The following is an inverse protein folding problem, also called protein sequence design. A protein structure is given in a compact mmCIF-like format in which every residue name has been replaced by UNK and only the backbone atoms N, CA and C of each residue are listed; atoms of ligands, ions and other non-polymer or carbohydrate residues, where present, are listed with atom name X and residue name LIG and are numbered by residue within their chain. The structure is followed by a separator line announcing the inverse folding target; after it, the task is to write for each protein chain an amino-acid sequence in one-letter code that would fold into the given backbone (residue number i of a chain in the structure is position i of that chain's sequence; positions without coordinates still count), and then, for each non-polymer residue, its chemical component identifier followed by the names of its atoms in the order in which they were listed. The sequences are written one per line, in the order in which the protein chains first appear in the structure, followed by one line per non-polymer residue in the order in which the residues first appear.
data_IF_058914501723
#
_entry.id   IF_058914501723
#
_cell.length_a   1.000
_cell.length_b   1.000
_cell.length_c   1.000
_cell.angle_alpha   90.00
_cell.angle_beta   90.00
_cell.angle_gamma   90.00
#
_symmetry.space_group_name_H-M   'P 1'
#
loop_
_entity.id
_entity.type
_entity.pdbx_description
1 polymer ?
#
# COMPACT_ATOMS: atom_id res chain seq x y z
N UNK A 1 -23.48 5.88 -26.08
CA UNK A 1 -23.04 5.87 -25.44
C UNK A 1 -22.58 6.40 -25.41
N UNK A 2 -21.97 6.22 -25.21
CA UNK A 2 -20.78 5.74 -25.08
C UNK A 2 -20.50 5.49 -23.98
N UNK A 3 -20.44 5.86 -23.61
CA UNK A 3 -19.59 4.95 -22.67
C UNK A 3 -18.70 4.70 -22.13
N UNK A 4 -18.26 4.34 -22.78
CA UNK A 4 -17.28 3.74 -22.95
C UNK A 4 -16.26 4.19 -22.20
N UNK A 5 -16.43 5.40 -22.34
CA UNK A 5 -15.44 5.85 -21.35
C UNK A 5 -15.33 5.63 -20.28
N UNK A 6 -16.09 4.57 -20.04
CA UNK A 6 -15.79 3.99 -18.96
C UNK A 6 -15.00 3.24 -18.86
N UNK A 7 -14.45 3.06 -19.63
CA UNK A 7 -12.99 2.37 -19.73
C UNK A 7 -12.23 3.07 -18.15
N UNK A 8 -12.63 2.62 -17.17
CA UNK A 8 -11.71 2.96 -16.09
C UNK A 8 -10.57 2.61 -16.44
N UNK A 9 -9.72 3.97 -16.34
CA UNK A 9 -8.31 3.45 -16.83
C UNK A 9 -7.72 3.36 -15.35
N UNK A 10 -7.13 2.20 -15.24
CA UNK A 10 -6.59 2.11 -14.34
C UNK A 10 -5.23 1.25 -14.15
N UNK A 11 -3.95 0.80 -13.60
CA UNK A 11 -2.69 0.63 -14.14
C UNK A 11 -2.58 -0.30 -12.82
N UNK A 12 -1.58 -1.60 -13.00
CA UNK A 12 -1.32 -2.66 -12.24
C UNK A 12 0.02 -1.73 -11.19
N UNK A 13 -0.33 -2.46 -10.13
CA UNK A 13 0.70 -2.01 -8.93
C UNK A 13 0.90 -4.01 -8.50
N UNK A 14 2.14 -4.12 -7.57
CA UNK A 14 2.07 -5.06 -7.03
C UNK A 14 1.92 -4.61 -5.62
N UNK A 15 1.41 -5.90 -5.01
CA UNK A 15 0.57 -5.56 -3.07
C UNK A 15 1.86 -4.67 -2.48
N UNK A 16 2.76 -5.38 -2.61
CA UNK A 16 4.29 -4.82 -1.73
C UNK A 16 4.77 -3.50 -1.78
N UNK A 17 4.12 -2.35 -3.08
CA UNK A 17 4.24 -1.07 -3.27
C UNK A 17 3.12 -0.50 -2.57
N UNK A 18 1.86 -0.91 -2.08
CA UNK A 18 1.03 -0.62 -1.12
C UNK A 18 1.13 0.29 0.18
N UNK A 19 2.07 -0.56 1.10
CA UNK A 19 2.51 0.17 2.34
C UNK A 19 3.05 1.37 2.15
N UNK A 20 4.00 1.08 1.60
CA UNK A 20 4.88 2.90 1.20
C UNK A 20 4.13 3.68 0.85
N UNK A 21 3.05 3.73 -0.07
CA UNK A 21 1.90 4.29 -0.84
C UNK A 21 1.32 5.16 0.43
N UNK A 22 0.82 4.32 1.16
CA UNK A 22 0.26 5.11 2.43
C UNK A 22 1.03 5.67 3.39
N UNK A 23 2.12 5.00 3.69
CA UNK A 23 2.64 5.96 4.85
C UNK A 23 2.92 6.93 4.27
N UNK A 24 3.60 7.21 3.07
CA UNK A 24 3.84 8.73 2.70
C UNK A 24 2.18 9.44 2.74
N UNK A 25 1.62 9.03 2.17
CA UNK A 25 0.48 9.77 2.06
C UNK A 25 -0.28 10.37 3.22
N UNK A 26 0.04 9.10 4.00
CA UNK A 26 -0.70 9.51 5.49
C UNK A 26 0.26 10.57 6.35
N UNK A 27 1.68 10.60 5.69
CA UNK A 27 2.73 11.69 6.27
C UNK A 27 2.21 13.24 5.56
N UNK A 28 2.38 13.05 4.38
CA UNK A 28 1.27 14.25 3.37
C UNK A 28 -0.26 15.16 3.91
N UNK A 29 -0.35 14.24 4.28
CA UNK A 29 -1.96 14.70 4.24
C UNK A 29 -1.91 15.89 5.06
N UNK A 30 -1.10 16.05 5.93
CA UNK A 30 -1.17 17.89 6.82
C UNK A 30 -0.26 18.32 6.22
N UNK A 31 -0.05 18.69 4.58
CA UNK A 31 0.64 19.00 4.06
C UNK A 31 -0.47 20.60 2.99
N UNK A 32 -0.03 21.80 2.70
CA UNK A 32 -1.02 21.74 2.09
C UNK A 32 -0.64 22.47 0.82
N UNK A 33 -1.63 21.95 0.49
CA UNK A 33 -1.81 21.11 -1.47
C UNK A 33 -2.83 21.87 -1.84
N UNK A 34 -2.75 22.19 -3.09
CA UNK A 34 -4.43 22.45 -4.03
C UNK A 34 -5.01 21.30 -4.16
N UNK A 35 -6.33 22.56 -4.15
CA UNK A 35 -7.26 21.67 -4.40
C UNK A 35 -7.18 20.59 -5.36
N UNK A 36 -6.57 20.35 -6.40
CA UNK A 36 -6.90 19.54 -7.45
C UNK A 36 -5.48 18.05 -7.20
N UNK A 37 -4.78 18.38 -6.23
CA UNK A 37 -3.68 17.81 -5.66
C UNK A 37 -4.74 16.50 -4.77
N UNK A 38 -4.75 17.61 -3.80
CA UNK A 38 -5.59 16.82 -2.83
C UNK A 38 -6.30 15.34 -3.09
N UNK A 39 -7.33 16.15 -4.58
CA UNK A 39 -8.26 15.26 -4.69
C UNK A 39 -7.54 13.77 -5.34
N UNK A 40 -6.89 14.39 -6.17
CA UNK A 40 -6.06 13.06 -6.59
C UNK A 40 -5.48 11.75 -5.39
N UNK A 41 -4.83 12.76 -4.75
CA UNK A 41 -4.27 11.87 -3.27
C UNK A 41 -5.70 11.13 -2.74
N UNK A 42 -6.50 12.15 -2.54
CA UNK A 42 -7.83 11.35 -1.94
C UNK A 42 -8.38 10.26 -2.54
N UNK A 43 -8.53 10.37 -3.81
CA UNK A 43 -8.79 9.15 -4.92
C UNK A 43 -7.66 7.93 -4.61
N UNK A 44 -6.35 8.06 -4.84
CA UNK A 44 -5.59 7.23 -4.79
C UNK A 44 -5.79 6.54 -3.47
N UNK A 45 -5.75 6.94 -2.39
CA UNK A 45 -5.88 6.66 -0.90
C UNK A 45 -6.83 5.65 -0.58
N UNK A 46 -8.17 6.00 -1.46
CA UNK A 46 -9.38 5.47 -1.23
C UNK A 46 -9.23 4.26 -1.97
N UNK A 47 -8.61 3.89 -2.80
CA UNK A 47 -8.81 2.65 -3.76
C UNK A 47 -7.70 1.84 -3.07
N UNK A 48 -6.68 2.33 -2.81
CA UNK A 48 -5.29 1.18 -2.43
C UNK A 48 -5.54 0.71 -1.05
N UNK A 49 -6.68 1.41 0.14
CA UNK A 49 -6.48 1.31 1.30
C UNK A 49 -7.10 0.11 1.65
N UNK A 50 -8.58 -0.21 0.88
CA UNK A 50 -9.21 -1.79 0.78
C UNK A 50 -8.40 -2.74 0.50
N UNK A 51 -7.20 -2.09 -0.76
CA UNK A 51 -6.46 -3.44 -1.03
C UNK A 51 -5.71 -4.21 0.12
N UNK A 52 -5.14 -3.05 1.48
CA UNK A 52 -4.15 -2.85 2.47
C UNK A 52 -5.09 -4.23 3.13
N UNK A 53 -6.66 -3.49 3.62
CA UNK A 53 -7.16 -5.00 4.41
C UNK A 53 -7.41 -6.38 3.83
N UNK A 54 -7.56 -6.48 2.27
CA UNK A 54 -7.14 -7.47 1.92
C UNK A 54 -6.03 -8.39 2.27
N UNK A 55 -4.67 -7.40 2.01
CA UNK A 55 -3.86 -7.69 2.61
C UNK A 55 -3.47 -8.60 3.29
N UNK A 56 -4.04 -7.66 4.63
CA UNK A 56 -3.72 -7.92 5.85
C UNK A 56 -4.85 -8.80 6.56
N UNK A 57 -5.84 -9.32 5.92
CA UNK A 57 -6.38 -10.75 6.24
C UNK A 57 -6.04 -12.00 5.32
N UNK A 58 -5.82 -11.53 3.92
CA UNK A 58 -4.91 -13.04 3.54
C UNK A 58 -3.42 -13.45 4.27
N UNK A 59 -2.66 -12.69 4.54
CA UNK A 59 -1.98 -13.07 5.39
C UNK A 59 -2.23 -13.39 7.11
N UNK A 60 -3.26 -13.02 7.67
CA UNK A 60 -3.66 -13.79 8.69
C UNK A 60 -4.09 -15.25 8.42
N UNK A 61 -5.26 -15.54 7.41
CA UNK A 61 -5.30 -16.18 6.86
C UNK A 61 -4.21 -17.58 6.70
N UNK A 62 -3.26 -16.98 5.88
CA UNK A 62 -2.62 -17.92 5.99
C UNK A 62 -1.49 -18.26 6.42
N UNK A 63 -1.08 -17.44 7.11
CA UNK A 63 0.12 -17.43 7.98
C UNK A 63 -0.60 -17.64 9.86
N UNK A 64 -2.00 -17.43 10.02
CA UNK A 64 -2.20 -17.36 11.12
C UNK A 64 -1.78 -18.77 12.46
N UNK A 65 -1.38 -20.13 11.93
CA UNK A 65 -0.54 -20.66 12.79
C UNK A 65 0.32 -20.74 13.03
N UNK A 66 1.56 -19.93 12.42
CA UNK A 66 2.63 -19.52 12.46
C UNK A 66 3.12 -18.19 13.50
N UNK A 67 2.27 -17.35 14.16
CA UNK A 67 2.12 -16.81 14.66
C UNK A 67 2.29 -16.97 16.09
N UNK A 68 3.10 -16.25 17.02
CA UNK A 68 3.42 -16.38 18.03
C UNK A 68 2.41 -16.13 18.95
N UNK A 69 2.02 -16.44 19.94
CA UNK A 69 0.79 -16.14 21.02
C UNK A 69 1.17 -16.26 22.53
N UNK A 70 0.60 -15.31 23.35
CA UNK A 70 0.50 -14.79 24.35
C UNK A 70 -0.35 -16.08 25.21
N UNK A 71 -0.35 -15.83 26.46
CA UNK A 71 -0.98 -16.55 27.50
C UNK A 71 -2.31 -16.74 27.11
N UNK A 72 -2.71 -15.56 26.57
CA UNK A 72 -4.44 -15.43 26.45
C UNK A 72 -5.18 -15.92 24.52
N UNK A 73 -3.41 -16.33 24.22
CA UNK A 73 -3.99 -17.07 22.53
C UNK A 73 -4.07 -16.18 21.71
N UNK A 74 -3.66 -14.44 21.96
CA UNK A 74 -4.07 -13.34 21.29
C UNK A 74 -2.41 -13.51 20.02
N UNK A 75 -1.92 -13.14 19.07
CA UNK A 75 -0.98 -12.76 18.40
C UNK A 75 -0.17 -11.87 19.01
N UNK A 76 1.49 -11.83 19.23
CA UNK A 76 1.77 -10.82 19.70
C UNK A 76 2.70 -10.29 18.54
N UNK A 77 2.27 -9.01 18.79
CA UNK A 77 2.43 -8.04 17.89
C UNK A 77 3.75 -7.41 18.05
N UNK A 78 4.82 -7.28 16.83
CA UNK A 78 6.23 -6.70 17.16
C UNK A 78 6.32 -5.11 17.63
N UNK A 79 7.59 -4.05 17.31
CA UNK A 79 7.60 -3.14 17.59
C UNK A 79 7.13 -2.13 15.89
N UNK A 80 7.20 -2.78 15.39
CA UNK A 80 6.69 -2.79 13.78
C UNK A 80 5.64 -2.87 13.78
N UNK A 81 4.54 -3.45 14.39
CA UNK A 81 3.13 -3.57 14.18
C UNK A 81 2.92 -4.47 13.53
N UNK A 82 3.60 -5.44 13.14
CA UNK A 82 3.73 -6.73 12.01
C UNK A 82 3.70 -7.75 13.32
N UNK A 83 2.91 -9.40 12.93
CA UNK A 83 2.71 -9.83 13.49
C UNK A 83 4.14 -11.01 13.91
N UNK A 84 4.49 -11.44 15.23
CA UNK A 84 5.72 -12.20 15.05
C UNK A 84 5.27 -13.44 14.90
N UNK A 85 6.12 -14.44 14.22
CA UNK A 85 6.27 -15.47 14.10
C UNK A 85 6.90 -16.43 14.63
N UNK A 86 6.71 -17.33 15.07
CA UNK A 86 7.55 -18.79 15.73
C UNK A 86 8.43 -18.95 14.44
N UNK A 87 9.82 -18.70 15.16
CA UNK A 87 11.22 -19.13 14.78
C UNK A 87 11.56 -20.60 13.80
N UNK A 88 11.00 -21.14 13.92
CA UNK A 88 11.25 -22.67 13.26
C UNK A 88 9.96 -22.33 11.82
N UNK A 89 9.02 -21.46 12.05
CA UNK A 89 8.28 -21.23 10.72
C UNK A 89 8.35 -19.76 9.85
N UNK A 90 8.96 -19.42 10.33
CA UNK A 90 9.68 -17.96 9.19
C UNK A 90 9.76 -17.99 8.28
N UNK A 91 11.41 -19.27 7.57
CA UNK A 91 10.79 -19.77 6.38
C UNK A 91 9.44 -19.53 5.59
N UNK A 92 8.85 -20.57 6.26
CA UNK A 92 7.26 -20.89 5.41
C UNK A 92 6.54 -19.67 5.25
N UNK A 93 6.91 -18.98 6.49
CA UNK A 93 5.56 -18.08 6.11
C UNK A 93 6.14 -16.57 5.07
N UNK A 94 7.59 -16.51 5.03
CA UNK A 94 8.37 -15.68 4.30
C UNK A 94 7.94 -15.80 2.67
N UNK A 95 8.07 -16.95 2.50
CA UNK A 95 7.37 -17.65 1.06
C UNK A 95 6.08 -17.29 0.91
N UNK A 96 5.01 -17.73 1.89
CA UNK A 96 3.75 -17.17 2.01
C UNK A 96 3.51 -15.80 1.78
N UNK A 97 4.60 -14.69 1.98
CA UNK A 97 3.81 -13.20 2.21
C UNK A 97 4.57 -12.96 0.94
N UNK A 98 5.78 -13.15 0.62
CA UNK A 98 6.43 -12.91 -1.20
C UNK A 98 5.21 -13.31 -2.32
N UNK A 99 4.48 -14.46 -2.05
CA UNK A 99 3.39 -14.57 -2.67
C UNK A 99 2.36 -13.56 -2.62
N UNK A 100 1.90 -13.21 -1.29
CA UNK A 100 0.79 -12.40 -1.09
C UNK A 100 1.25 -11.19 -1.98
N UNK A 101 2.85 -10.10 -1.67
CA UNK A 101 3.25 -9.23 -2.07
C UNK A 101 3.45 -8.99 -3.82
N UNK A 102 3.57 -10.28 -4.13
CA UNK A 102 3.59 -9.91 -5.85
C UNK A 102 2.89 -10.17 -6.65
N UNK A 103 1.51 -10.38 -5.95
CA UNK A 103 -0.14 -10.17 -6.50
C UNK A 103 -0.05 -8.74 -6.87
N UNK A 104 -0.36 -8.68 -8.09
CA UNK A 104 -0.76 -7.53 -9.28
C UNK A 104 -1.82 -6.67 -8.46
N UNK A 105 -2.11 -5.73 -8.26
CA UNK A 105 -3.66 -4.73 -8.33
C UNK A 105 -4.03 -3.77 -9.11
N UNK A 106 -5.13 -3.58 -9.35
CA UNK A 106 -5.45 -2.31 -10.33
C UNK A 106 -5.47 -1.00 -9.59
N UNK A 107 -5.29 -0.12 -10.01
CA UNK A 107 -4.97 1.34 -9.17
C UNK A 107 -5.64 2.20 -10.34
N UNK A 108 -6.01 3.59 -9.80
CA UNK A 108 -6.65 4.52 -10.71
C UNK A 108 -5.35 4.94 -11.48
N UNK A 109 -5.58 4.70 -12.82
CA UNK A 109 -4.71 5.45 -13.60
C UNK A 109 -4.17 7.20 -13.40
N UNK A 110 -4.01 7.72 -12.37
CA UNK A 110 -4.23 9.07 -11.47
C UNK A 110 -2.35 9.48 -11.43
N UNK A 111 -2.01 10.21 -12.21
CA UNK A 111 -0.54 10.61 -12.14
C UNK A 111 -0.69 12.03 -11.96
N UNK A 112 0.67 12.22 -11.25
CA UNK A 112 1.01 13.90 -10.69
C UNK A 112 2.31 14.03 -11.55
N UNK A 113 2.82 15.17 -11.63
CA UNK A 113 3.38 16.04 -12.31
C UNK A 113 4.81 16.09 -11.32
N UNK A 114 5.88 16.05 -12.17
CA UNK A 114 7.05 16.53 -10.99
C UNK A 114 6.80 18.03 -10.24
N UNK A 115 6.01 19.29 -10.97
CA UNK A 115 6.03 20.05 -10.54
C UNK A 115 4.71 20.15 -9.51
N UNK A 116 3.87 19.77 -9.91
CA UNK A 116 2.87 19.25 -8.24
C UNK A 116 3.53 18.80 -7.21
N UNK A 117 4.48 17.47 -7.22
CA UNK A 117 5.11 17.06 -6.51
C UNK A 117 6.35 18.27 -5.52
N UNK A 118 7.02 19.19 -6.71
CA UNK A 118 7.91 20.05 -5.85
C UNK A 118 7.21 21.10 -4.48
N UNK A 119 6.93 21.18 -4.77
CA UNK A 119 6.36 22.17 -2.93
C UNK A 119 6.32 20.79 -1.81
N UNK A 120 6.03 19.93 -2.21
CA UNK A 120 6.35 18.51 -1.00
C UNK A 120 7.94 18.29 -0.64
N UNK A 121 8.83 18.59 -1.45
CA UNK A 121 10.09 18.31 -0.63
C UNK A 121 10.30 16.93 -0.49
N UNK A 122 10.27 16.21 -1.19
CA UNK A 122 9.97 14.92 -1.17
C UNK A 122 11.67 14.40 -0.89
N UNK A 123 11.88 13.20 -0.48
CA UNK A 123 13.10 12.77 -0.23
C UNK A 123 13.20 11.51 -1.12
N UNK A 124 14.27 11.53 -1.70
CA UNK A 124 14.32 10.61 -3.05
C UNK A 124 13.51 8.93 -2.37
N UNK A 125 13.63 8.67 -1.29
CA UNK A 125 12.88 7.55 -1.23
C UNK A 125 11.37 7.31 -1.20
N UNK A 126 10.97 8.61 -0.64
CA UNK A 126 9.61 9.03 -0.89
C UNK A 126 9.34 8.98 -2.33
N UNK A 127 10.14 9.58 -3.26
CA UNK A 127 9.92 9.63 -4.50
C UNK A 127 9.84 8.51 -5.28
N UNK A 128 10.37 7.62 -4.87
CA UNK A 128 10.42 6.38 -5.24
C UNK A 128 9.10 5.56 -4.95
N UNK A 129 8.55 5.93 -3.63
CA UNK A 129 7.44 5.60 -3.33
C UNK A 129 6.22 6.08 -4.32
N UNK A 130 6.00 6.93 -4.70
CA UNK A 130 5.22 7.96 -5.64
C UNK A 130 5.38 7.58 -7.31
N UNK A 131 6.57 6.87 -7.69
CA UNK A 131 7.04 6.03 -8.69
C UNK A 131 5.53 6.02 -10.06
N UNK A 132 4.57 4.94 -9.29
CA UNK A 132 4.14 4.47 -10.36
C UNK A 132 2.88 5.11 -10.44
N UNK A 133 2.94 6.61 -9.79
CA UNK A 133 2.09 7.42 -10.20
C UNK A 133 2.71 8.91 -10.81
N UNK A 134 3.73 9.12 -10.91
CA UNK A 134 4.38 9.83 -11.55
C UNK A 134 4.26 10.35 -13.68
N UNK A 135 4.15 11.18 -13.77
CA UNK A 135 4.08 11.27 -15.15
C UNK A 135 5.23 12.54 -15.47
N UNK A 136 5.88 11.85 -16.36
CA UNK A 136 6.88 13.13 -17.01
C UNK A 136 6.60 13.32 -18.26
#
# INVERSE_FOLDING_TARGET
MIYLQERCDTMLIKRKQIYPIIELFNRLKNKNFDVETQYKLIKVIKQIQPEQEVFQEQLKLNCENYFERDENGNPIINEKGGYKIKDDKAKECYLILNKLEDISIQVPDIYFSLDELKPLNLTLEELESFEPFIKI
#
